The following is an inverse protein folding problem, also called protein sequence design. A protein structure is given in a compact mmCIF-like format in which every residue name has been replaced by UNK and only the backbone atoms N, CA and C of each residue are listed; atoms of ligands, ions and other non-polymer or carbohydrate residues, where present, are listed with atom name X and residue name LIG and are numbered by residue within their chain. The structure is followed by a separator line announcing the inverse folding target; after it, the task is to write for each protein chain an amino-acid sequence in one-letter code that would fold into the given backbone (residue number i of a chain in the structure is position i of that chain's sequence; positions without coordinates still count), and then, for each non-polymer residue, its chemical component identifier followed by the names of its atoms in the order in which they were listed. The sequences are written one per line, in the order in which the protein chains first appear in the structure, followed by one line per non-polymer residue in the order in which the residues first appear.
data_IF_990300571585
#
_entry.id   IF_990300571585
#
_cell.length_a   1.000
_cell.length_b   1.000
_cell.length_c   1.000
_cell.angle_alpha   90.00
_cell.angle_beta   90.00
_cell.angle_gamma   90.00
#
_symmetry.space_group_name_H-M   'P 1'
#
loop_
_entity.id
_entity.type
_entity.pdbx_description
1 polymer ?
#
# COMPACT_ATOMS: atom_id res chain seq x y z
N UNK A 1 -11.59 5.21 -24.57
CA UNK A 1 -11.78 4.74 -23.54
C UNK A 1 -11.54 3.83 -22.96
N UNK A 2 -11.14 2.71 -22.91
CA UNK A 2 -11.73 1.29 -22.78
C UNK A 2 -12.43 0.95 -21.28
N UNK A 3 -13.35 0.02 -22.12
CA UNK A 3 -14.40 -0.49 -21.22
C UNK A 3 -13.52 -1.02 -19.27
N UNK A 4 -12.80 -1.13 -19.48
CA UNK A 4 -11.99 -1.44 -18.24
C UNK A 4 -11.23 -0.41 -17.32
N UNK A 5 -11.18 1.19 -17.78
CA UNK A 5 -10.96 1.90 -17.70
C UNK A 5 -12.37 2.80 -16.71
N UNK A 6 -13.35 2.19 -17.75
CA UNK A 6 -14.34 3.06 -16.72
C UNK A 6 -15.25 1.80 -15.31
N UNK A 7 -14.88 0.90 -15.29
CA UNK A 7 -14.94 0.09 -14.69
C UNK A 7 -14.53 -0.03 -13.42
N UNK A 8 -13.01 0.68 -13.65
CA UNK A 8 -11.60 0.74 -12.50
C UNK A 8 -12.24 2.52 -11.80
N UNK A 9 -12.70 3.45 -12.73
CA UNK A 9 -12.61 4.77 -12.51
C UNK A 9 -14.06 4.83 -11.63
N UNK A 10 -14.94 3.74 -11.15
CA UNK A 10 -16.15 4.29 -10.18
C UNK A 10 -15.72 4.23 -9.45
N UNK A 11 -14.41 4.22 -8.74
CA UNK A 11 -14.23 4.79 -7.14
C UNK A 11 -13.44 5.99 -7.13
N UNK A 12 -14.29 6.74 -6.72
CA UNK A 12 -13.04 8.46 -6.35
C UNK A 12 -12.65 9.09 -7.55
N UNK A 13 -13.22 10.26 -8.10
CA UNK A 13 -12.49 10.99 -8.97
C UNK A 13 -11.03 11.61 -8.23
N UNK A 14 -9.66 11.06 -8.95
CA UNK A 14 -8.25 11.26 -8.71
C UNK A 14 -8.37 12.41 -9.57
N UNK A 15 -7.32 13.83 -8.80
CA UNK A 15 -7.43 14.97 -9.45
C UNK A 15 -5.69 15.04 -9.81
N UNK A 16 -5.04 13.89 -9.66
CA UNK A 16 -3.67 13.97 -10.04
C UNK A 16 -3.26 14.23 -10.94
N UNK A 17 -1.86 14.83 -11.06
CA UNK A 17 -1.36 15.00 -12.24
C UNK A 17 -1.11 13.86 -12.89
N UNK A 18 -0.28 12.61 -12.64
CA UNK A 18 -0.33 11.53 -13.03
C UNK A 18 -1.50 10.16 -13.18
N UNK A 19 -2.37 10.85 -13.05
CA UNK A 19 -3.66 9.68 -12.72
C UNK A 19 -3.77 9.08 -14.28
N UNK A 20 -3.62 9.94 -15.30
CA UNK A 20 -4.44 9.38 -16.49
C UNK A 20 -3.00 8.09 -16.92
N UNK A 21 -1.58 8.31 -16.00
CA UNK A 21 -0.40 7.43 -16.66
C UNK A 21 -0.83 6.07 -15.50
N UNK A 22 -0.84 6.44 -14.68
CA UNK A 22 -1.39 5.52 -13.38
C UNK A 22 -2.36 4.28 -13.76
N UNK A 23 -3.33 5.12 -14.00
CA UNK A 23 -4.84 4.44 -14.23
C UNK A 23 -4.23 3.52 -15.93
N UNK A 24 -3.67 4.16 -16.52
CA UNK A 24 -3.57 3.07 -17.61
C UNK A 24 -2.41 2.28 -17.66
N UNK A 25 -1.59 2.47 -16.51
CA UNK A 25 -0.42 1.11 -16.03
C UNK A 25 -1.57 0.29 -15.53
N UNK A 26 -2.47 0.35 -14.42
CA UNK A 26 -2.74 -0.45 -13.46
C UNK A 26 -3.93 -1.09 -14.61
N UNK A 27 -4.60 -0.59 -15.23
CA UNK A 27 -5.61 -1.24 -16.22
C UNK A 27 -5.20 -2.16 -16.61
N UNK A 28 -3.29 -1.91 -17.58
CA UNK A 28 -2.82 -3.12 -17.90
C UNK A 28 -2.74 -3.86 -17.02
N UNK A 29 -2.18 -3.81 -16.07
CA UNK A 29 -1.84 -5.17 -14.90
C UNK A 29 -3.29 -5.84 -14.04
N UNK A 30 -4.02 -5.14 -14.22
CA UNK A 30 -5.56 -5.96 -13.92
C UNK A 30 -6.24 -6.50 -15.00
N UNK A 31 -6.06 -6.28 -15.94
CA UNK A 31 -5.95 -7.07 -17.20
C UNK A 31 -5.16 -8.33 -17.27
N UNK A 32 -3.87 -8.28 -17.28
CA UNK A 32 -3.11 -9.30 -17.10
C UNK A 32 -2.82 -10.29 -16.17
N UNK A 33 -3.80 -9.79 -14.85
CA UNK A 33 -3.64 -10.93 -13.88
C UNK A 33 -4.56 -12.37 -13.63
N UNK A 34 -3.71 -12.96 -13.47
CA UNK A 34 -3.71 -14.61 -13.62
C UNK A 34 -5.22 -14.91 -12.61
N UNK A 35 -6.16 -15.50 -13.44
CA UNK A 35 -7.39 -15.43 -12.73
C UNK A 35 -7.45 -16.27 -11.16
N UNK A 36 -6.33 -16.67 -11.12
CA UNK A 36 -6.13 -17.43 -9.29
C UNK A 36 -6.01 -16.53 -8.16
N UNK A 37 -5.47 -15.26 -9.03
CA UNK A 37 -4.69 -14.15 -7.51
C UNK A 37 -6.07 -13.31 -7.57
N UNK A 38 -6.52 -13.09 -6.41
CA UNK A 38 -7.57 -12.42 -5.35
C UNK A 38 -7.79 -11.33 -4.72
N UNK A 39 -8.14 -10.39 -4.76
CA UNK A 39 -7.90 -9.03 -3.99
C UNK A 39 -7.67 -9.20 -2.99
N UNK A 40 -7.91 -10.39 -2.08
CA UNK A 40 -7.50 -10.40 -0.52
C UNK A 40 -5.78 -10.76 -0.25
N UNK A 41 -5.28 -11.93 -1.49
CA UNK A 41 -3.97 -12.28 -2.07
C UNK A 41 -3.19 -10.97 -2.12
N UNK A 42 -3.83 -9.88 -2.67
CA UNK A 42 -2.96 -8.32 -3.31
C UNK A 42 -3.01 -7.50 -2.32
N UNK A 43 -3.90 -7.32 -1.30
CA UNK A 43 -4.32 -6.81 0.16
C UNK A 43 -2.97 -7.76 1.08
N UNK A 44 -2.76 -8.67 1.11
CA UNK A 44 -1.46 -8.96 1.50
C UNK A 44 -0.25 -9.50 1.32
N UNK A 45 -0.21 -9.01 -0.20
CA UNK A 45 1.19 -9.04 -0.62
C UNK A 45 1.73 -7.20 -0.55
N UNK A 46 0.24 -6.59 -0.04
CA UNK A 46 0.24 -5.01 0.34
C UNK A 46 0.97 -4.76 1.93
N UNK A 47 0.35 -6.03 2.55
CA UNK A 47 0.71 -6.13 4.13
C UNK A 47 2.39 -6.50 4.25
N UNK A 48 2.63 -7.70 3.37
CA UNK A 48 4.10 -7.84 3.34
C UNK A 48 5.27 -7.00 3.03
N UNK A 49 4.69 -6.23 1.93
CA UNK A 49 5.58 -4.90 1.49
C UNK A 49 5.78 -3.99 3.06
N UNK A 50 4.87 -3.66 3.54
CA UNK A 50 4.90 -2.98 5.30
C UNK A 50 5.80 -3.59 6.34
N UNK A 51 5.63 -4.78 5.91
CA UNK A 51 6.43 -5.70 6.96
C UNK A 51 7.76 -6.03 6.73
N UNK A 52 8.08 -5.55 5.21
CA UNK A 52 9.43 -6.00 4.80
C UNK A 52 9.97 -4.77 4.83
N UNK A 53 9.44 -3.51 4.60
CA UNK A 53 9.81 -2.23 5.13
C UNK A 53 9.87 -2.32 6.54
N UNK A 54 9.24 -2.48 7.26
CA UNK A 54 10.15 -2.32 8.72
C UNK A 54 11.02 -3.44 9.00
N UNK A 55 10.90 -4.74 8.47
CA UNK A 55 12.21 -5.63 8.66
C UNK A 55 13.44 -5.06 8.31
N UNK A 56 13.71 -4.49 6.87
CA UNK A 56 14.62 -3.74 6.91
C UNK A 56 15.10 -2.52 7.47
N UNK A 57 14.40 -1.96 7.94
CA UNK A 57 14.84 -1.01 9.25
C UNK A 57 15.42 -1.55 10.12
N UNK A 58 14.78 -2.68 10.77
CA UNK A 58 14.93 -3.30 11.88
C UNK A 58 16.64 -3.75 11.60
N UNK A 59 17.25 -4.45 10.80
CA UNK A 59 17.75 -5.38 9.96
C UNK A 59 19.14 -3.61 9.45
N UNK A 60 18.75 -3.07 9.14
CA UNK A 60 19.51 -1.38 9.22
C UNK A 60 20.37 -1.33 10.13
N UNK A 61 19.55 -1.39 11.16
CA UNK A 61 19.59 -0.85 12.51
C UNK A 61 20.70 -2.03 13.69
N UNK A 62 20.97 -3.30 12.82
CA UNK A 62 21.98 -4.46 13.33
C UNK A 62 23.39 -4.48 12.31
N UNK A 63 22.91 -4.21 10.77
CA UNK A 63 23.92 -4.78 10.07
C UNK A 63 24.19 -3.77 9.03
N UNK A 64 23.85 -2.31 9.72
CA UNK A 64 24.29 -1.22 8.81
C UNK A 64 22.95 -0.90 7.80
N UNK A 65 23.44 0.71 6.99
CA UNK A 65 21.95 1.21 6.51
C UNK A 65 22.06 1.03 5.24
N UNK A 66 23.07 0.49 4.41
CA UNK A 66 23.08 0.05 3.23
C UNK A 66 21.96 -0.83 2.65
N UNK A 67 20.82 -1.83 4.01
CA UNK A 67 20.09 -2.48 3.74
C UNK A 67 18.72 -1.71 3.03
N UNK A 68 19.09 -0.03 3.70
CA UNK A 68 17.70 0.81 3.13
C UNK A 68 17.65 1.05 2.00
N UNK A 69 18.37 0.68 0.90
CA UNK A 69 18.64 0.23 -0.52
C UNK A 69 17.41 -0.39 -0.98
N UNK A 70 16.94 -1.88 -0.50
CA UNK A 70 16.07 -2.52 -0.80
C UNK A 70 14.51 -2.02 -0.26
N UNK A 71 14.45 -0.91 0.65
CA UNK A 71 13.38 -0.23 0.48
C UNK A 71 12.44 0.12 -0.19
N UNK A 72 13.30 0.94 -1.69
CA UNK A 72 11.90 1.13 -2.55
C UNK A 72 11.68 -0.56 -3.26
N UNK A 73 12.24 -1.25 -2.95
CA UNK A 73 11.43 -2.26 -3.82
C UNK A 73 10.15 -3.01 -2.69
N UNK A 74 10.36 -2.68 -2.10
CA UNK A 74 9.18 -3.28 -0.60
C UNK A 74 8.32 -2.14 -0.55
N UNK A 75 8.88 -0.99 -1.08
CA UNK A 75 7.12 0.03 -1.39
C UNK A 75 6.71 0.07 -2.60
N UNK A 76 7.40 -0.77 -3.38
CA UNK A 76 7.02 -1.12 -4.79
C UNK A 76 5.92 -2.17 -4.68
N UNK A 77 6.33 -3.35 -3.68
CA UNK A 77 5.76 -4.55 -3.54
C UNK A 77 4.34 -3.88 -2.46
N UNK A 78 4.49 -2.60 -1.77
CA UNK A 78 3.35 -2.51 -0.67
C UNK A 78 2.17 -1.81 -1.55
N UNK A 79 2.67 -0.76 -2.75
CA UNK A 79 2.20 0.23 -3.81
C UNK A 79 1.55 -0.99 -4.53
N UNK A 80 1.77 -2.21 -5.05
CA UNK A 80 1.36 -2.86 -5.92
C UNK A 80 -0.09 -3.90 -5.88
N UNK A 81 0.49 -4.34 -4.49
CA UNK A 81 -0.88 -4.83 -3.85
C UNK A 81 -2.27 -4.08 -3.40
N UNK A 82 -1.69 -2.59 -2.91
CA UNK A 82 -2.72 -1.89 -3.00
C UNK A 82 -3.56 -1.47 -3.55
N UNK A 83 -2.76 -0.94 -5.21
CA UNK A 83 -3.89 -0.25 -5.76
C UNK A 83 -3.79 -1.41 -6.77
N UNK A 84 -3.78 -2.71 -7.00
CA UNK A 84 -4.41 -3.45 -7.61
C UNK A 84 -5.63 -3.52 -6.87
N UNK A 85 -5.73 -3.81 -5.63
CA UNK A 85 -6.95 -5.22 -4.41
C UNK A 85 -8.29 -4.46 -5.50
N UNK A 86 -8.77 -3.31 -4.61
CA UNK A 86 -9.75 -2.77 -5.30
C UNK A 86 -9.95 -2.71 -6.57
N UNK A 87 -9.50 -2.43 -7.19
CA UNK A 87 -9.55 -2.28 -8.67
C UNK A 87 -9.93 -3.62 -9.76
N UNK A 88 -8.95 -4.48 -8.94
CA UNK A 88 -9.05 -6.18 -9.31
C UNK A 88 -10.74 -6.33 -8.80
N UNK A 89 -10.98 -6.03 -7.70
CA UNK A 89 -12.15 -6.86 -7.57
C UNK A 89 -13.25 -6.08 -8.20
N UNK A 90 -13.67 -4.80 -8.38
CA UNK A 90 -14.63 -4.06 -9.40
C UNK A 90 -14.39 -4.70 -10.78
N UNK A 91 -12.97 -4.65 -11.28
CA UNK A 91 -12.70 -5.27 -13.25
C UNK A 91 -13.81 -6.92 -13.15
N UNK A 92 -13.44 -7.77 -11.74
CA UNK A 92 -14.14 -8.85 -11.83
C UNK A 92 -15.49 -8.99 -11.12
N UNK A 93 -16.04 -7.73 -11.44
CA UNK A 93 -17.38 -7.83 -10.55
C UNK A 93 -18.42 -8.23 -9.11
N UNK A 94 -16.94 -8.45 -8.91
CA UNK A 94 -17.13 -9.19 -6.95
C UNK A 94 -16.48 -8.16 -6.35
N UNK A 95 -17.18 -6.93 -6.32
CA UNK A 95 -16.69 -5.50 -5.01
C UNK A 95 -17.71 -6.27 -3.88
N UNK A 96 -16.91 -6.75 -2.78
CA UNK A 96 -17.40 -6.55 -1.48
C UNK A 96 -17.13 -5.30 -0.73
N UNK A 97 -18.25 -4.29 -0.84
CA UNK A 97 -18.07 -2.67 -0.45
C UNK A 97 -17.42 -2.42 0.95
N UNK A 98 -18.24 -3.44 1.80
CA UNK A 98 -17.82 -3.66 3.26
C UNK A 98 -16.85 -4.29 4.22
N UNK A 99 -16.31 -5.12 3.38
CA UNK A 99 -15.35 -6.40 3.75
C UNK A 99 -14.37 -5.92 3.41
N UNK A 100 -14.39 -4.93 2.01
CA UNK A 100 -12.79 -4.92 1.60
C UNK A 100 -12.27 -3.40 2.59
N UNK A 101 -13.32 -2.05 2.16
CA UNK A 101 -13.29 -1.31 3.00
C UNK A 101 -12.46 -1.20 4.34
N UNK A 102 -13.13 -2.20 5.14
CA UNK A 102 -12.62 -2.97 6.69
C UNK A 102 -11.25 -3.40 6.45
N UNK A 103 -10.86 -4.01 5.41
CA UNK A 103 -9.59 -4.92 5.27
C UNK A 103 -8.72 -3.78 5.04
N UNK A 104 -8.94 -3.22 4.15
CA UNK A 104 -7.93 -2.32 3.34
C UNK A 104 -7.07 -0.87 4.99
N UNK A 105 -8.78 -0.76 6.05
CA UNK A 105 -8.57 0.27 7.03
C UNK A 105 -7.62 -0.62 7.97
N UNK A 106 -7.56 -2.12 8.01
CA UNK A 106 -7.35 -2.74 9.05
C UNK A 106 -5.44 -3.03 8.58
N UNK A 107 -5.39 -3.67 7.49
CA UNK A 107 -4.19 -3.56 6.59
C UNK A 107 -3.22 -2.55 6.83
N UNK A 108 -3.98 -1.54 6.27
CA UNK A 108 -3.19 0.12 6.44
C UNK A 108 -2.62 0.32 7.99
N UNK A 109 -3.44 0.18 8.87
CA UNK A 109 -3.29 0.30 10.45
C UNK A 109 -1.83 -0.51 10.72
N UNK A 110 -1.84 -1.75 10.45
CA UNK A 110 -0.95 -2.80 10.83
C UNK A 110 0.38 -1.97 10.14
N UNK A 111 -0.01 -2.02 8.83
CA UNK A 111 1.78 -1.79 8.43
C UNK A 111 2.22 -0.29 8.53
N UNK A 112 1.45 1.00 8.72
CA UNK A 112 2.07 1.96 9.82
C UNK A 112 2.53 1.72 10.85
N UNK A 113 2.15 0.78 11.85
CA UNK A 113 2.56 0.75 12.97
C UNK A 113 3.81 -0.14 12.65
N UNK A 114 3.58 -1.10 11.93
CA UNK A 114 5.16 -1.89 11.60
C UNK A 114 6.03 -1.22 11.17
N UNK A 115 5.66 -0.31 10.01
CA UNK A 115 6.81 0.55 9.62
C UNK A 115 7.47 1.73 10.87
N UNK A 116 6.46 2.50 11.61
CA UNK A 116 6.86 3.06 12.66
C UNK A 116 7.37 2.49 13.19
N UNK A 117 7.31 1.27 13.96
CA UNK A 117 8.14 0.37 15.09
C UNK A 117 9.65 -0.01 14.14
N UNK A 118 9.54 -0.17 13.12
CA UNK A 118 10.57 0.00 12.24
C UNK A 118 11.73 0.74 12.55
N UNK A 119 11.06 1.85 12.24
CA UNK A 119 11.96 3.77 12.22
C UNK A 119 11.75 3.95 13.61
N UNK A 120 11.53 2.91 14.92
CA UNK A 120 11.94 3.67 15.98
C UNK A 120 12.48 2.83 16.78
N UNK A 121 13.28 1.56 15.95
CA UNK A 121 14.22 1.06 16.32
C UNK A 121 15.47 1.34 15.65
N UNK A 122 14.97 1.59 14.53
CA UNK A 122 16.63 2.04 13.89
C UNK A 122 16.75 3.66 14.00
N UNK A 123 15.77 4.42 14.51
CA UNK A 123 16.41 5.94 14.35
C UNK A 123 17.08 6.32 15.73
N UNK A 124 18.10 7.07 15.55
CA UNK A 124 18.48 8.39 16.95
C UNK A 124 17.80 8.59 17.63
N UNK A 125 17.32 8.60 19.07
CA UNK A 125 16.68 9.11 20.21
C UNK A 125 15.73 10.31 19.73
N UNK A 126 16.59 11.50 19.58
CA UNK A 126 16.33 12.92 19.09
C UNK A 126 15.07 12.87 17.67
N UNK A 127 14.96 11.80 17.12
CA UNK A 127 14.19 11.92 15.45
C UNK A 127 13.32 10.74 15.58
N UNK A 128 13.30 9.97 16.68
CA UNK A 128 11.80 9.28 17.42
C UNK A 128 10.51 10.08 17.13
N UNK A 129 10.37 11.31 17.63
CA UNK A 129 9.16 12.28 17.42
C UNK A 129 8.69 12.34 16.57
N UNK A 130 9.75 12.24 15.20
CA UNK A 130 8.89 12.72 13.90
C UNK A 130 8.49 11.44 13.37
N UNK A 131 8.98 10.48 13.29
CA UNK A 131 8.49 8.92 13.13
C UNK A 131 6.69 9.00 13.77
N UNK A 132 7.04 9.25 15.08
CA UNK A 132 5.46 9.23 15.62
C UNK A 132 4.81 10.08 15.29
N UNK A 133 5.05 11.13 15.33
CA UNK A 133 3.98 12.46 14.90
C UNK A 133 3.60 11.75 13.36
N UNK A 134 4.11 11.45 12.40
CA UNK A 134 4.32 10.92 10.93
C UNK A 134 2.57 9.32 11.21
N UNK A 135 3.38 8.27 12.06
CA UNK A 135 2.02 7.50 12.40
C UNK A 135 0.75 8.34 12.45
N UNK A 136 1.00 9.10 13.83
CA UNK A 136 -0.36 10.06 14.43
C UNK A 136 -0.98 10.67 12.94
N UNK A 137 -0.42 11.45 12.30
CA UNK A 137 -1.02 12.44 10.85
C UNK A 137 -1.28 11.53 9.89
N UNK A 138 -0.69 10.03 9.73
CA UNK A 138 -1.24 9.10 8.61
C UNK A 138 -2.23 8.51 9.46
N UNK A 139 -2.83 7.73 10.36
CA UNK A 139 -3.60 7.76 11.19
C UNK A 139 -4.81 8.20 10.95
N UNK A 140 -5.14 9.68 11.32
CA UNK A 140 -6.39 10.48 10.76
C UNK A 140 -6.30 10.64 9.58
N UNK A 141 -5.27 11.15 8.62
CA UNK A 141 -5.82 10.57 7.31
C UNK A 141 -6.61 10.10 7.13
N UNK A 142 -6.53 8.69 7.07
CA UNK A 142 -7.23 7.68 7.08
C UNK A 142 -8.78 7.32 7.73
N UNK A 143 -8.60 8.63 8.62
CA UNK A 143 -10.05 8.79 9.09
C UNK A 143 -11.01 9.69 8.45
N UNK A 144 -10.48 10.85 7.65
CA UNK A 144 -10.59 11.83 7.24
C UNK A 144 -10.68 11.18 5.48
N UNK A 145 -10.26 10.55 5.22
CA UNK A 145 -10.50 9.95 3.74
C UNK A 145 -11.71 8.74 3.42
#
# INVERSE_FOLDING_TARGET
MSETKKAISQDRKRTNILHDQELALIAYLVERMPRWVTSNMLTSLGLCGNLLVAALMCLASVWGSWLLLFTPIAFFINWFGDSLDGRLAYYRKKPRKWFGFCLDIVVDWIGIVAIGLGYYVYVQPAWKVVGFIFVVLYGAEMIIS
#
